data_IF_080735231889
#
_entry.id   IF_080735231889
#
_cell.length_a   1.000
_cell.length_b   1.000
_cell.length_c   1.000
_cell.angle_alpha   90.00
_cell.angle_beta   90.00
_cell.angle_gamma   90.00
#
_symmetry.space_group_name_H-M   'P 1'
#
loop_
_entity.id
_entity.type
_entity.pdbx_description
1 polymer ?
#
# COMPACT_ATOMS: atom_id res chain seq x y z
N UNK A 1 5.84 18.04 -3.29
CA UNK A 1 7.22 17.64 -3.58
C UNK A 1 7.25 16.00 -2.73
N UNK A 2 6.33 15.36 -3.49
CA UNK A 2 6.19 14.19 -2.53
C UNK A 2 6.56 12.50 -3.19
N UNK A 3 7.45 11.70 -2.37
CA UNK A 3 8.33 10.80 -2.54
C UNK A 3 7.64 9.52 -2.18
N UNK A 4 7.87 8.51 -3.07
CA UNK A 4 7.31 7.68 -3.07
C UNK A 4 8.24 6.50 -3.15
N UNK A 5 8.15 5.19 -2.03
CA UNK A 5 9.15 3.82 -2.48
C UNK A 5 9.19 2.59 -1.84
N UNK A 6 8.72 1.66 -2.23
CA UNK A 6 9.12 0.14 -1.56
C UNK A 6 10.07 -0.96 -1.39
N UNK A 7 9.95 -1.16 -0.61
CA UNK A 7 11.41 -1.80 0.08
C UNK A 7 11.03 -3.05 0.38
N UNK A 8 12.01 -4.16 0.14
CA UNK A 8 12.13 -5.60 0.33
C UNK A 8 12.78 -5.13 1.78
N UNK A 9 11.80 -5.81 3.03
CA UNK A 9 11.86 -5.67 4.81
C UNK A 9 13.25 -6.17 4.60
N UNK A 10 14.59 -5.26 4.90
CA UNK A 10 15.54 -5.39 5.69
C UNK A 10 15.48 -4.92 6.73
N UNK A 11 16.00 -5.43 8.17
CA UNK A 11 16.19 -4.64 9.34
C UNK A 11 17.44 -3.77 9.62
N UNK A 12 16.75 -3.01 8.74
CA UNK A 12 17.94 -1.96 8.50
C UNK A 12 18.22 -1.14 9.53
N UNK A 13 19.61 -1.25 10.18
CA UNK A 13 19.98 0.00 11.43
C UNK A 13 20.11 1.02 10.84
N UNK A 14 19.01 1.45 11.48
CA UNK A 14 19.31 3.37 10.39
C UNK A 14 20.25 4.08 11.57
N UNK A 15 20.53 3.96 12.58
CA UNK A 15 21.81 4.51 13.64
C UNK A 15 22.93 4.19 13.47
N UNK A 16 23.31 3.36 12.56
CA UNK A 16 24.61 3.07 11.96
C UNK A 16 25.17 3.71 11.13
N UNK A 17 26.35 3.99 10.53
CA UNK A 17 27.18 3.80 9.04
C UNK A 17 27.42 3.03 8.39
N UNK A 18 27.03 2.06 8.49
CA UNK A 18 27.14 0.67 7.69
C UNK A 18 26.24 0.63 6.05
N UNK A 19 26.94 0.57 4.71
CA UNK A 19 25.98 0.62 4.01
C UNK A 19 24.95 -0.13 4.04
N UNK A 20 23.65 0.11 3.78
CA UNK A 20 22.99 -0.94 3.56
C UNK A 20 22.06 -1.01 1.90
N UNK A 21 21.64 -0.91 1.23
CA UNK A 21 21.19 -1.42 0.18
C UNK A 21 19.88 -1.39 -0.08
N UNK A 22 19.11 -0.43 -0.51
CA UNK A 22 17.58 -0.32 -1.15
C UNK A 22 17.30 -0.59 -2.52
N UNK A 23 16.25 -1.62 -2.54
CA UNK A 23 15.65 -1.55 -3.81
C UNK A 23 14.31 -1.55 -4.15
N UNK A 24 14.12 -1.33 -5.72
CA UNK A 24 12.91 -1.59 -6.12
C UNK A 24 12.92 -1.91 -7.70
N UNK A 25 12.19 -2.35 -7.78
CA UNK A 25 12.19 -2.81 -9.22
C UNK A 25 13.77 -3.35 -9.33
N UNK A 26 13.81 -2.52 -10.87
CA UNK A 26 15.78 -2.53 -11.10
C UNK A 26 16.43 -1.23 -10.59
N UNK A 27 15.58 -0.18 -9.66
CA UNK A 27 16.08 0.32 -9.24
C UNK A 27 16.97 0.11 -7.99
N UNK A 28 18.09 0.40 -7.62
CA UNK A 28 19.11 0.68 -6.63
C UNK A 28 19.84 1.79 -5.66
N UNK A 29 19.63 1.48 -4.59
CA UNK A 29 20.68 2.44 -4.02
C UNK A 29 21.20 1.93 -2.49
N UNK A 30 22.57 2.58 -2.53
CA UNK A 30 23.16 2.01 -1.57
C UNK A 30 23.74 3.68 -1.08
N UNK A 31 23.27 3.33 0.62
CA UNK A 31 23.91 4.48 1.49
C UNK A 31 24.22 4.14 2.86
N UNK A 32 24.99 4.36 3.74
CA UNK A 32 25.56 4.20 4.98
C UNK A 32 25.04 5.72 5.60
N UNK A 33 24.17 6.43 5.39
CA UNK A 33 23.81 8.05 5.63
C UNK A 33 22.30 7.55 7.08
N UNK A 34 22.85 8.03 8.31
CA UNK A 34 21.16 7.35 8.93
C UNK A 34 20.32 8.26 8.56
N UNK A 35 20.01 9.22 8.26
CA UNK A 35 19.07 10.34 7.82
C UNK A 35 18.13 9.75 6.47
N UNK A 36 19.25 9.01 5.23
CA UNK A 36 18.75 8.70 4.21
C UNK A 36 18.17 7.25 4.90
N UNK A 37 18.36 6.15 5.41
CA UNK A 37 17.72 5.64 5.53
C UNK A 37 16.80 5.37 6.68
N UNK A 38 17.08 6.65 7.53
CA UNK A 38 15.46 6.92 7.91
C UNK A 38 14.35 7.42 7.29
N UNK A 39 14.65 8.09 6.23
CA UNK A 39 13.92 8.43 5.14
C UNK A 39 13.39 7.99 4.47
N UNK A 40 13.89 6.49 4.03
CA UNK A 40 13.61 5.87 3.57
C UNK A 40 12.47 4.61 4.12
N UNK A 41 12.94 4.14 5.28
CA UNK A 41 11.92 3.47 6.29
C UNK A 41 11.19 4.03 6.63
N UNK A 42 10.72 5.59 6.80
CA UNK A 42 9.55 6.50 6.90
C UNK A 42 8.64 6.14 5.65
N UNK A 43 8.99 6.35 4.40
CA UNK A 43 8.70 6.23 2.73
C UNK A 43 7.79 4.43 2.97
N UNK A 44 8.95 3.74 3.31
CA UNK A 44 8.19 1.97 3.06
C UNK A 44 6.87 2.05 3.86
N UNK A 45 7.00 2.60 5.39
CA UNK A 45 5.98 2.06 6.39
C UNK A 45 4.60 3.08 5.76
N UNK A 46 5.41 3.86 4.95
CA UNK A 46 3.81 5.04 4.78
C UNK A 46 3.64 4.33 3.26
N UNK A 47 4.13 3.40 2.80
CA UNK A 47 3.61 2.87 1.23
C UNK A 47 2.01 2.77 1.22
N UNK A 48 1.71 2.79 0.56
CA UNK A 48 1.39 3.56 -0.81
C UNK A 48 1.35 5.11 -1.00
N UNK A 49 1.10 6.12 0.09
CA UNK A 49 0.98 7.26 0.44
C UNK A 49 2.02 8.13 -0.28
N UNK A 50 2.02 9.10 -0.59
CA UNK A 50 3.14 9.98 -0.98
C UNK A 50 2.91 11.23 0.02
N UNK A 51 4.60 11.34 0.83
CA UNK A 51 4.92 12.09 1.29
C UNK A 51 6.11 13.02 1.50
N UNK A 52 5.92 14.45 1.60
CA UNK A 52 5.95 15.51 1.11
C UNK A 52 7.63 16.03 2.21
N UNK A 53 8.34 16.43 1.08
CA UNK A 53 9.54 17.06 2.05
C UNK A 53 9.78 17.75 3.41
N UNK A 54 8.61 18.42 3.44
CA UNK A 54 8.70 19.28 4.20
C UNK A 54 7.84 18.12 5.91
N UNK A 55 7.39 17.04 5.38
CA UNK A 55 7.11 15.86 6.80
C UNK A 55 7.89 14.82 6.80
N UNK A 56 8.79 14.85 5.74
CA UNK A 56 9.53 13.56 5.57
C UNK A 56 10.82 13.72 6.52
N UNK A 57 11.71 15.19 6.34
CA UNK A 57 12.67 15.60 6.94
C UNK A 57 12.31 15.49 8.58
N UNK A 58 11.83 16.30 9.34
CA UNK A 58 10.99 15.99 10.99
C UNK A 58 11.43 14.53 11.07
N UNK A 59 10.07 13.72 10.46
CA UNK A 59 9.68 12.53 10.68
C UNK A 59 11.00 11.09 10.65
N UNK A 60 12.10 11.48 9.54
CA UNK A 60 13.29 10.95 9.61
C UNK A 60 14.66 11.30 10.71
N UNK A 61 14.63 12.23 10.95
CA UNK A 61 15.13 13.25 12.21
C UNK A 61 14.48 12.27 13.62
N UNK A 62 13.12 12.44 13.61
CA UNK A 62 12.55 11.86 14.55
C UNK A 62 13.06 10.53 15.16
N UNK A 63 12.97 9.46 13.97
CA UNK A 63 13.66 8.39 14.10
C UNK A 63 15.38 8.17 14.32
N UNK A 64 16.26 9.10 14.72
CA UNK A 64 17.67 9.10 14.67
C UNK A 64 17.36 9.45 16.06
N UNK A 65 18.44 8.28 16.80
CA UNK A 65 19.26 8.92 18.09
C UNK A 65 19.32 10.76 18.32
N UNK A 66 18.99 10.80 19.57
CA UNK A 66 19.22 12.27 20.13
C UNK A 66 20.82 12.77 19.61
N UNK A 67 21.50 11.85 20.12
CA UNK A 67 23.24 12.13 19.49
C UNK A 67 23.41 12.50 18.08
N UNK A 68 22.58 11.42 17.18
CA UNK A 68 22.54 11.88 15.89
C UNK A 68 21.80 12.80 15.57
N UNK A 69 20.67 13.48 15.79
CA UNK A 69 19.80 14.16 15.34
C UNK A 69 20.32 15.18 15.85
N UNK A 70 20.90 15.51 16.87
CA UNK A 70 21.49 16.81 17.12
C UNK A 70 23.12 17.34 16.61
N UNK A 71 23.69 16.35 15.86
CA UNK A 71 24.50 16.81 14.90
C UNK A 71 24.20 16.93 13.09
N UNK A 72 22.89 16.72 13.24
CA UNK A 72 22.53 17.10 11.92
C UNK A 72 21.91 18.76 11.52
N UNK A 73 22.67 19.40 11.91
CA UNK A 73 22.20 20.94 11.37
C UNK A 73 22.43 20.78 10.27
N UNK A 74 21.28 21.25 9.45
CA UNK A 74 20.78 22.29 8.13
C UNK A 74 20.95 21.17 6.98
N UNK A 75 20.21 19.68 7.89
CA UNK A 75 20.19 18.38 7.15
C UNK A 75 19.02 18.68 6.55
N UNK A 76 18.29 19.41 6.04
CA UNK A 76 17.29 19.69 4.93
C UNK A 76 17.86 19.52 3.52
N UNK A 77 19.27 19.76 3.52
CA UNK A 77 19.78 20.11 1.69
C UNK A 77 20.24 18.67 1.41
N UNK A 78 21.09 18.24 2.58
CA UNK A 78 21.33 16.78 2.90
C UNK A 78 20.09 15.62 2.99
N UNK A 79 19.06 15.85 2.87
CA UNK A 79 17.90 14.71 2.53
C UNK A 79 17.48 15.14 1.14
N UNK A 80 17.61 16.53 1.34
CA UNK A 80 16.71 17.07 -0.56
C UNK A 80 17.73 16.47 -1.46
N UNK A 81 19.32 16.34 -1.73
CA UNK A 81 19.99 15.63 -2.66
C UNK A 81 20.20 14.51 -2.31
N UNK A 82 19.52 13.94 -1.21
CA UNK A 82 19.74 12.26 -1.15
C UNK A 82 18.44 11.75 -2.00
N UNK A 83 17.32 12.66 -2.11
CA UNK A 83 15.55 12.10 -2.57
C UNK A 83 16.35 12.23 -3.96
N UNK A 84 16.86 13.62 -4.40
CA UNK A 84 17.42 14.04 -5.84
C UNK A 84 18.05 12.60 -6.47
N UNK A 85 19.12 12.52 -5.68
CA UNK A 85 19.77 10.88 -6.14
C UNK A 85 19.06 9.65 -6.14
N UNK A 86 17.87 9.84 -5.19
CA UNK A 86 16.93 8.56 -5.10
C UNK A 86 16.36 8.32 -6.46
N UNK A 87 16.07 9.97 -6.70
CA UNK A 87 14.95 10.14 -8.03
C UNK A 87 15.51 9.68 -9.36
N UNK A 88 16.99 10.06 -9.42
CA UNK A 88 17.83 10.11 -11.10
C UNK A 88 17.97 8.24 -10.59
N UNK A 89 17.73 7.57 -9.58
CA UNK A 89 18.38 6.13 -9.45
C UNK A 89 17.04 5.52 -9.40
N UNK A 90 15.88 6.44 -9.59
CA UNK A 90 14.41 5.21 -10.10
C UNK A 90 14.16 4.36 -8.23
N UNK A 91 14.42 5.12 -7.65
CA UNK A 91 14.27 4.44 -6.02
C UNK A 91 12.92 5.03 -5.63
N UNK A 92 12.17 6.39 -6.05
CA UNK A 92 11.50 7.19 -5.41
C UNK A 92 10.58 8.13 -6.97
N UNK A 93 9.05 8.00 -6.70
CA UNK A 93 8.76 8.78 -7.73
C UNK A 93 8.44 9.81 -6.69
N UNK A 94 8.25 11.19 -7.74
CA UNK A 94 7.68 12.46 -7.42
C UNK A 94 6.60 12.91 -7.82
N UNK A 95 5.22 13.51 -7.27
CA UNK A 95 4.18 13.83 -7.93
C UNK A 95 3.75 15.13 -7.60
N UNK A 96 3.85 16.09 -8.00
CA UNK A 96 2.84 17.48 -7.97
C UNK A 96 1.53 17.46 -7.55
N UNK A 97 0.85 16.15 -8.03
CA UNK A 97 -0.44 16.12 -7.71
C UNK A 97 -0.51 14.51 -7.29
N UNK A 98 -0.42 14.61 -5.88
CA UNK A 98 -0.59 13.07 -5.14
C UNK A 98 -1.74 12.09 -5.46
N UNK A 99 -1.74 10.86 -5.83
CA UNK A 99 -2.79 10.40 -5.67
C UNK A 99 -3.95 10.42 -4.90
N UNK A 100 -5.50 10.66 -5.06
CA UNK A 100 -6.13 10.76 -3.94
C UNK A 100 -7.03 9.39 -3.80
N UNK A 101 -5.97 8.91 -2.68
CA UNK A 101 -6.72 7.67 -2.49
C UNK A 101 -6.80 7.44 -0.57
N UNK A 102 -7.52 5.99 0.02
CA UNK A 102 -7.24 6.09 1.35
C UNK A 102 -6.68 4.77 1.61
N UNK A 103 -5.99 4.84 2.65
CA UNK A 103 -5.28 3.89 3.03
C UNK A 103 -5.65 2.99 4.47
N UNK A 104 -6.74 3.44 4.63
CA UNK A 104 -7.39 2.93 5.90
C UNK A 104 -9.12 2.85 5.60
N UNK A 105 -9.79 1.68 5.92
CA UNK A 105 -10.78 0.92 5.16
C UNK A 105 -12.11 2.11 6.14
N UNK A 106 -13.07 2.45 5.90
CA UNK A 106 -14.21 3.00 6.15
C UNK A 106 -15.07 1.89 6.61
N UNK A 107 -16.31 2.29 7.24
CA UNK A 107 -17.02 1.50 7.30
C UNK A 107 -18.38 1.05 6.05
N UNK A 108 -17.87 1.78 5.30
CA UNK A 108 -18.45 1.15 4.06
C UNK A 108 -17.43 1.98 3.47
N UNK A 109 -16.80 0.96 2.73
CA UNK A 109 -15.79 1.13 1.70
C UNK A 109 -15.56 1.74 0.11
N UNK A 110 -14.86 2.50 -0.39
CA UNK A 110 -15.59 2.92 -1.66
C UNK A 110 -14.45 2.77 -2.49
N UNK A 111 -14.23 2.05 -3.48
CA UNK A 111 -13.04 1.38 -4.74
C UNK A 111 -13.61 2.49 -5.55
N UNK A 112 -12.52 2.86 -6.34
CA UNK A 112 -12.75 4.26 -7.23
C UNK A 112 -13.73 3.26 -8.39
N UNK A 113 -14.55 4.68 -9.14
CA UNK A 113 -15.38 4.06 -10.40
C UNK A 113 -15.16 3.36 -11.51
N UNK A 114 -13.53 3.57 -11.76
CA UNK A 114 -12.52 3.02 -13.21
C UNK A 114 -12.44 1.00 -12.69
N UNK A 115 -12.13 1.49 -11.24
CA UNK A 115 -11.54 0.03 -10.60
C UNK A 115 -12.70 -0.91 -10.59
N UNK A 116 -14.17 -0.29 -10.37
CA UNK A 116 -15.36 -1.22 -9.54
C UNK A 116 -15.46 -1.40 -11.54
N UNK A 117 -15.50 -0.58 -12.67
CA UNK A 117 -15.84 -0.97 -13.69
C UNK A 117 -14.87 -2.21 -14.84
N UNK A 118 -13.82 -1.76 -14.45
CA UNK A 118 -12.82 -3.10 -14.63
C UNK A 118 -13.06 -4.25 -14.33
N UNK A 119 -12.99 -4.48 -12.78
CA UNK A 119 -13.46 -5.56 -12.40
C UNK A 119 -14.49 -6.63 -12.73
N UNK A 120 -15.47 -5.96 -13.44
CA UNK A 120 -16.80 -6.19 -14.02
C UNK A 120 -16.04 -7.27 -14.91
N UNK A 121 -15.59 -7.15 -15.74
CA UNK A 121 -15.12 -7.93 -16.81
C UNK A 121 -13.58 -8.08 -17.07
N UNK A 122 -12.14 -7.64 -16.32
CA UNK A 122 -10.90 -7.82 -16.08
C UNK A 122 -10.59 -8.26 -14.82
N UNK A 123 -9.14 -9.51 -14.92
CA UNK A 123 -8.54 -9.23 -13.45
C UNK A 123 -7.72 -8.40 -13.13
N UNK A 124 -7.60 -7.79 -13.93
CA UNK A 124 -6.53 -6.44 -13.85
C UNK A 124 -6.95 -5.01 -14.26
N UNK A 125 -7.14 -4.38 -13.19
CA UNK A 125 -7.64 -3.10 -12.70
C UNK A 125 -6.14 -1.69 -12.50
N UNK A 126 -6.48 -1.00 -12.71
CA UNK A 126 -5.57 0.56 -12.50
C UNK A 126 -6.47 0.86 -11.11
N UNK A 127 -4.97 0.78 -10.56
CA UNK A 127 -5.47 1.87 -9.40
C UNK A 127 -5.02 3.06 -9.39
N UNK A 128 -4.89 4.10 -8.38
CA UNK A 128 -5.06 5.62 -8.50
C UNK A 128 -3.79 6.07 -8.56
N UNK A 129 -3.07 4.68 -8.42
CA UNK A 129 -1.19 5.30 -8.78
C UNK A 129 -1.06 5.13 -10.39
N UNK A 130 -2.17 5.26 -11.36
CA UNK A 130 -2.11 4.53 -12.23
C UNK A 130 -1.48 3.24 -12.74
N UNK A 131 -0.72 2.49 -11.82
CA UNK A 131 -0.24 1.00 -11.65
C UNK A 131 -1.45 -0.01 -12.00
N UNK A 132 -0.88 -1.31 -12.33
CA UNK A 132 -1.64 -1.98 -12.69
C UNK A 132 -1.90 -3.42 -11.32
N UNK A 133 -3.03 -3.37 -11.24
CA UNK A 133 -3.09 -4.65 -10.03
C UNK A 133 -4.20 -5.82 -10.71
N UNK A 134 -3.63 -6.94 -10.45
CA UNK A 134 -3.75 -8.09 -10.59
C UNK A 134 -4.65 -8.97 -9.56
N UNK A 135 -5.94 -8.65 -9.49
CA UNK A 135 -7.50 -9.46 -8.38
C UNK A 135 -7.47 -10.53 -8.83
N UNK A 136 -7.20 -11.96 -7.52
CA UNK A 136 -8.47 -12.64 -7.61
C UNK A 136 -9.71 -12.88 -7.92
N UNK A 137 -10.36 -13.81 -7.71
CA UNK A 137 -11.81 -14.08 -8.28
C UNK A 137 -12.47 -13.18 -6.75
N UNK A 138 -11.95 -13.41 -5.44
CA UNK A 138 -12.36 -12.68 -4.79
C UNK A 138 -12.37 -11.21 -4.15
N UNK A 139 -11.52 -10.63 -4.18
CA UNK A 139 -11.04 -9.40 -4.51
C UNK A 139 -11.43 -8.59 -5.55
N UNK A 140 -11.68 -9.26 -7.13
CA UNK A 140 -12.37 -8.58 -7.74
C UNK A 140 -14.16 -8.31 -7.48
N UNK A 141 -14.49 -9.86 -6.95
CA UNK A 141 -16.00 -9.48 -6.32
C UNK A 141 -16.24 -8.33 -5.55
N UNK A 142 -15.46 -8.49 -4.63
CA UNK A 142 -15.20 -7.46 -3.26
C UNK A 142 -14.98 -6.02 -3.99
N UNK A 143 -14.45 -5.48 -4.81
CA UNK A 143 -13.78 -4.26 -5.54
C UNK A 143 -15.38 -3.85 -5.94
N UNK A 144 -15.75 -4.80 -7.23
CA UNK A 144 -16.86 -3.83 -7.44
C UNK A 144 -18.16 -4.07 -6.81
N UNK A 145 -18.18 -4.52 -5.51
CA UNK A 145 -19.38 -4.23 -4.23
C UNK A 145 -18.69 -2.76 -3.96
N UNK A 146 -17.77 -2.31 -3.40
CA UNK A 146 -16.78 -1.57 -2.72
C UNK A 146 -17.63 0.10 -3.38
N UNK A 147 -18.95 0.19 -2.99
CA UNK A 147 -19.60 1.45 -3.76
C UNK A 147 -20.14 2.34 -2.53
N UNK A 148 -19.48 1.99 -1.16
CA UNK A 148 -19.91 3.14 0.10
C UNK A 148 -21.64 2.97 0.53
N UNK A 149 -21.98 1.40 -0.25
CA UNK A 149 -23.43 1.32 0.48
C UNK A 149 -22.94 0.19 1.02
N UNK A 150 -22.37 -1.01 1.12
CA UNK A 150 -21.97 -2.01 1.75
C UNK A 150 -21.27 -1.83 3.15
N UNK A 151 -21.51 -2.13 4.25
CA UNK A 151 -20.70 -2.33 4.95
C UNK A 151 -20.15 -4.08 5.14
N UNK A 152 -19.15 -3.72 6.27
CA UNK A 152 -18.62 -5.27 6.42
C UNK A 152 -19.42 -6.53 6.49
N UNK A 153 -20.63 -6.15 7.27
CA UNK A 153 -21.36 -7.99 7.34
C UNK A 153 -22.25 -8.12 5.95
N UNK A 154 -22.00 -7.43 5.11
CA UNK A 154 -22.94 -6.90 3.84
C UNK A 154 -22.01 -7.64 3.07
N UNK A 155 -21.74 -7.35 2.92
CA UNK A 155 -19.82 -7.67 1.93
C UNK A 155 -20.05 -9.01 2.28
N UNK A 156 -19.79 -9.63 3.79
CA UNK A 156 -19.55 -11.47 4.02
C UNK A 156 -21.05 -11.86 3.53
N UNK A 157 -21.77 -11.31 3.87
CA UNK A 157 -23.27 -11.72 3.31
C UNK A 157 -23.37 -12.01 1.38
N UNK A 158 -22.68 -11.06 1.00
CA UNK A 158 -22.65 -10.77 -0.79
C UNK A 158 -21.74 -12.17 -0.78
N UNK A 159 -20.72 -12.15 -0.67
CA UNK A 159 -19.99 -13.48 -0.75
C UNK A 159 -20.10 -14.59 -0.22
N UNK A 160 -20.90 -14.79 0.48
CA UNK A 160 -21.41 -16.48 0.92
C UNK A 160 -22.84 -16.38 -0.02
N UNK A 161 -23.33 -15.46 -0.17
CA UNK A 161 -24.23 -15.82 -1.32
C UNK A 161 -23.98 -15.90 -3.28
N UNK A 162 -22.51 -15.34 -3.25
CA UNK A 162 -22.01 -15.41 -4.29
C UNK A 162 -21.48 -17.10 -4.71
N UNK A 163 -20.28 -17.72 -3.54
CA UNK A 163 -20.67 -18.82 -3.32
C UNK A 163 -21.09 -19.99 -3.36
N UNK A 164 -22.52 -19.53 -2.82
CA UNK A 164 -23.68 -20.48 -2.43
C UNK A 164 -24.32 -20.64 -4.20
N UNK A 165 -24.67 -19.63 -4.94
CA UNK A 165 -25.12 -19.75 -6.76
C UNK A 165 -23.82 -19.96 -7.30
N UNK A 166 -23.28 -20.21 -6.80
CA UNK A 166 -21.99 -20.52 -7.96
C UNK A 166 -21.42 -19.60 -8.75
N UNK A 167 -21.44 -18.34 -8.20
CA UNK A 167 -20.91 -16.75 -9.28
C UNK A 167 -19.40 -17.22 -9.29
N UNK A 168 -18.88 -17.02 -7.27
CA UNK A 168 -17.78 -17.24 -7.25
C UNK A 168 -17.18 -18.49 -6.36
N UNK A 169 -16.32 -18.80 -7.90
CA UNK A 169 -15.50 -20.33 -7.14
C UNK A 169 -14.38 -19.98 -6.59
N UNK A 170 -14.66 -19.77 -5.06
CA UNK A 170 -13.50 -20.40 -4.48
C UNK A 170 -13.31 -21.47 -3.77
N UNK A 171 -11.82 -22.19 -4.97
CA UNK A 171 -11.49 -23.71 -4.68
C UNK A 171 -12.14 -24.61 -4.28
N UNK A 172 -13.01 -25.31 -4.20
CA UNK A 172 -14.18 -26.52 -3.06
C UNK A 172 -13.43 -27.51 -3.52
N UNK A 173 -12.76 -28.05 -2.60
CA UNK A 173 -12.86 -29.88 -3.01
C UNK A 173 -14.15 -30.48 -2.69
N UNK A 174 -14.56 -30.71 -3.98
CA UNK A 174 -15.51 -31.73 -3.55
C UNK A 174 -16.48 -32.31 -2.54
N UNK A 175 -16.64 -31.86 -0.97
CA UNK A 175 -17.44 -32.77 -0.08
C UNK A 175 -17.77 -31.49 0.90
N UNK A 176 -19.24 -31.76 1.05
CA UNK A 176 -19.62 -31.37 2.09
C UNK A 176 -20.63 -30.11 2.55
N UNK A 177 -21.19 -29.80 3.06
CA UNK A 177 -22.87 -29.63 3.25
C UNK A 177 -22.89 -27.97 2.65
N UNK A 178 -24.32 -28.01 2.15
CA UNK A 178 -24.85 -26.76 1.13
C UNK A 178 -25.07 -25.09 2.00
N UNK A 179 -24.37 -24.80 2.75
CA UNK A 179 -24.02 -23.63 3.39
C UNK A 179 -23.05 -23.43 3.78
N UNK A 180 -22.35 -22.50 3.91
CA UNK A 180 -21.14 -21.69 4.14
C UNK A 180 -21.46 -20.91 5.08
N UNK A 181 -20.65 -20.83 6.26
CA UNK A 181 -20.53 -20.02 7.98
C UNK A 181 -19.81 -18.72 7.03
N UNK A 182 -20.76 -17.83 7.46
CA UNK A 182 -20.61 -16.40 7.52
C UNK A 182 -19.29 -15.61 8.47
N UNK A 183 -19.09 -16.42 9.57
CA UNK A 183 -18.11 -16.72 10.84
C UNK A 183 -16.89 -17.00 9.98
N UNK A 184 -16.93 -18.29 8.93
CA UNK A 184 -15.68 -19.00 8.31
C UNK A 184 -15.04 -17.98 7.33
N UNK A 185 -16.18 -17.46 6.75
CA UNK A 185 -15.76 -16.00 5.29
C UNK A 185 -14.68 -15.01 5.83
N UNK A 186 -15.44 -14.70 7.77
CA UNK A 186 -15.01 -13.25 7.83
C UNK A 186 -13.72 -12.35 7.88
N UNK A 187 -12.48 -14.18 8.07
CA UNK A 187 -11.15 -13.60 7.97
C UNK A 187 -10.85 -13.61 6.91
N UNK A 188 -11.16 -13.90 6.11
CA UNK A 188 -11.20 -13.93 4.51
C UNK A 188 -11.09 -12.93 3.87
N UNK A 189 -12.48 -12.17 4.02
CA UNK A 189 -13.16 -11.06 3.54
C UNK A 189 -12.16 -9.77 3.95
N UNK A 190 -12.01 -9.93 5.38
CA UNK A 190 -11.24 -9.04 6.41
C UNK A 190 -9.71 -8.89 5.97
N UNK A 191 -9.28 -10.22 5.73
CA UNK A 191 -7.48 -10.05 5.01
C UNK A 191 -7.78 -9.45 3.72
N UNK A 192 -8.69 -9.53 2.46
CA UNK A 192 -8.91 -9.08 1.30
C UNK A 192 -9.04 -7.58 1.24
N UNK A 193 -9.86 -7.49 1.74
CA UNK A 193 -10.13 -5.81 2.22
C UNK A 193 -8.51 -4.90 2.68
N UNK A 194 -7.93 -5.33 3.69
CA UNK A 194 -6.59 -5.17 3.51
C UNK A 194 -6.03 -5.01 2.90
N UNK A 195 -5.79 -6.44 2.40
CA UNK A 195 -4.87 -6.45 0.59
C UNK A 195 -5.51 -5.46 -0.21
N UNK A 196 -6.46 -4.60 -0.73
CA UNK A 196 -7.25 -3.55 -1.68
C UNK A 196 -6.91 -2.41 -1.11
N UNK A 197 -6.57 -2.16 0.46
CA UNK A 197 -5.99 -1.09 1.46
C UNK A 197 -4.80 -0.59 0.56
N UNK A 198 -4.05 -1.69 0.85
CA UNK A 198 -2.56 -1.76 0.34
C UNK A 198 -2.50 -1.24 -1.45
N UNK A 199 -3.51 -1.52 -2.12
CA UNK A 199 -3.79 -1.66 -3.44
C UNK A 199 -3.68 -0.30 -3.87
N UNK A 200 -4.14 1.09 -2.94
CA UNK A 200 -4.38 2.14 -3.80
C UNK A 200 -5.80 2.33 -4.63
N UNK A 201 -6.65 1.48 -3.84
CA UNK A 201 -7.89 1.25 -5.05
C UNK A 201 -9.46 2.04 -3.97
N UNK A 202 -9.18 2.40 -2.74
CA UNK A 202 -9.79 2.74 -2.17
C UNK A 202 -10.09 4.64 -2.61
N UNK A 203 -11.04 4.67 -2.20
CA UNK A 203 -11.25 6.46 -2.41
C UNK A 203 -11.92 6.77 -1.27
N UNK A 204 -12.07 8.39 -0.42
CA UNK A 204 -12.71 8.92 0.44
C UNK A 204 -13.96 8.99 -0.03
#
# INVERSE_FOLDING_TARGET
MNTTAHFEESDVDINDTEEVEFSIGAGRLRTGRPLIKAAFTHLNENWPRAVSLQELHPAALDRLSPDRRNAMTESRDLLARGMMSALAGGMVEVSVHPPRFVDNLSDHPVASALARQQAAGSEVVTNMRQGFIRLDALARYLVCHLDGRHDRNQLVHAVKAAIESRELGIGRTDSGPDTIDSEALSPLVDHTLAQICKSALLIA
#
